data_IF_935235841159
#
_entry.id   IF_935235841159
#
_cell.length_a   1.000
_cell.length_b   1.000
_cell.length_c   1.000
_cell.angle_alpha   90.00
_cell.angle_beta   90.00
_cell.angle_gamma   90.00
#
_symmetry.space_group_name_H-M   'P 1'
#
loop_
_entity.id
_entity.type
_entity.pdbx_description
1 polymer ?
2 non-polymer ?
3 non-polymer ?
4 non-polymer ?
5 water ?
#
# COMPACT_ATOMS: atom_id res chain seq x y z
N UNK A 3 16.25 -8.03 -27.62
CA UNK A 3 15.40 -8.17 -28.86
C UNK A 3 13.99 -8.68 -28.46
N UNK A 4 13.87 -9.45 -27.36
CA UNK A 4 12.57 -9.94 -26.78
C UNK A 4 12.36 -9.29 -25.39
N UNK A 5 13.19 -8.31 -25.05
CA UNK A 5 13.22 -7.67 -23.73
C UNK A 5 12.04 -6.70 -23.57
N UNK A 6 11.56 -6.50 -22.37
CA UNK A 6 10.91 -5.23 -22.02
C UNK A 6 10.89 -5.04 -20.52
N UNK A 7 10.52 -3.84 -20.14
CA UNK A 7 10.25 -3.46 -18.75
C UNK A 7 8.83 -2.90 -18.71
N UNK A 8 8.10 -3.13 -17.65
CA UNK A 8 6.79 -2.52 -17.44
C UNK A 8 6.87 -1.84 -16.10
N UNK A 9 6.67 -0.52 -16.09
CA UNK A 9 6.62 0.29 -14.87
C UNK A 9 5.17 0.49 -14.48
N UNK A 10 4.86 0.24 -13.21
CA UNK A 10 3.55 0.57 -12.62
C UNK A 10 3.83 1.41 -11.37
N UNK A 11 2.84 2.12 -10.90
CA UNK A 11 2.98 3.09 -9.80
C UNK A 11 2.04 2.66 -8.71
N UNK A 12 2.54 2.67 -7.48
CA UNK A 12 1.72 2.45 -6.30
C UNK A 12 1.85 3.72 -5.47
N UNK A 13 0.81 4.05 -4.76
CA UNK A 13 0.78 5.16 -3.81
C UNK A 13 0.45 4.54 -2.46
N UNK A 14 1.36 4.65 -1.49
CA UNK A 14 1.07 4.29 -0.12
C UNK A 14 0.83 5.59 0.61
N UNK A 15 0.00 5.60 1.61
CA UNK A 15 -0.16 6.84 2.37
C UNK A 15 -0.90 6.62 3.61
N UNK A 16 -1.03 7.64 4.39
CA UNK A 16 -1.81 7.57 5.64
C UNK A 16 -2.26 8.95 6.04
N UNK A 17 -3.34 8.93 6.77
CA UNK A 17 -3.95 10.12 7.39
C UNK A 17 -4.02 9.84 8.88
N UNK A 18 -3.78 10.83 9.68
CA UNK A 18 -3.94 10.72 11.13
C UNK A 18 -4.45 12.05 11.68
N UNK A 19 -5.26 12.00 12.71
CA UNK A 19 -5.79 13.23 13.34
C UNK A 19 -5.97 12.92 14.79
N UNK A 20 -5.75 13.95 15.61
CA UNK A 20 -5.96 13.87 17.05
C UNK A 20 -7.45 13.97 17.25
N UNK A 21 -8.05 12.99 17.92
CA UNK A 21 -9.49 13.03 18.25
C UNK A 21 -9.76 14.32 19.06
N UNK A 22 -10.94 14.94 18.88
CA UNK A 22 -11.43 16.07 19.74
C UNK A 22 -11.33 15.65 21.22
N UNK A 23 -11.79 14.43 21.54
CA UNK A 23 -11.65 13.81 22.89
C UNK A 23 -11.23 12.36 22.70
N UNK A 24 -10.34 11.79 23.57
CA UNK A 24 -9.86 10.42 23.38
C UNK A 24 -11.05 9.46 23.51
N UNK A 25 -10.91 8.25 22.99
CA UNK A 25 -11.93 7.17 23.17
C UNK A 25 -11.90 6.72 24.64
N UNK A 26 -12.93 6.05 25.09
CA UNK A 26 -13.02 5.44 26.45
C UNK A 26 -11.68 4.76 26.75
N UNK A 27 -11.15 4.03 25.76
CA UNK A 27 -9.93 3.20 25.90
C UNK A 27 -8.66 4.07 25.99
N UNK A 28 -8.76 5.38 25.79
CA UNK A 28 -7.59 6.28 25.77
C UNK A 28 -6.88 6.32 24.42
N UNK A 29 -7.54 5.85 23.34
CA UNK A 29 -7.02 6.06 21.97
C UNK A 29 -7.10 7.56 21.68
N UNK A 30 -6.01 8.16 21.31
CA UNK A 30 -5.89 9.62 21.11
C UNK A 30 -6.11 9.99 19.66
N UNK A 31 -5.90 9.04 18.76
CA UNK A 31 -5.82 9.36 17.32
C UNK A 31 -6.65 8.42 16.52
N UNK A 32 -7.17 8.94 15.43
CA UNK A 32 -7.71 8.12 14.32
C UNK A 32 -6.64 8.12 13.26
N UNK A 33 -6.47 7.00 12.60
CA UNK A 33 -5.57 6.97 11.42
C UNK A 33 -6.11 6.01 10.36
N UNK A 34 -5.64 6.19 9.16
CA UNK A 34 -6.02 5.36 8.01
C UNK A 34 -4.74 5.19 7.18
N UNK A 35 -4.44 3.98 6.81
CA UNK A 35 -3.29 3.69 5.90
C UNK A 35 -3.83 3.01 4.67
N UNK A 36 -3.21 3.23 3.55
CA UNK A 36 -3.73 2.68 2.29
C UNK A 36 -2.64 2.43 1.29
N UNK A 37 -3.00 1.61 0.32
CA UNK A 37 -2.29 1.40 -0.93
C UNK A 37 -3.31 1.63 -2.04
N UNK A 38 -2.95 2.43 -3.02
CA UNK A 38 -3.80 2.76 -4.16
C UNK A 38 -2.94 2.96 -5.40
N UNK A 39 -3.59 3.00 -6.54
CA UNK A 39 -2.97 3.40 -7.79
C UNK A 39 -3.17 4.89 -8.01
N UNK A 40 -2.47 5.47 -8.98
CA UNK A 40 -2.80 6.82 -9.45
C UNK A 40 -4.24 6.83 -10.03
N UNK A 41 -4.82 8.00 -10.24
CA UNK A 41 -6.19 8.14 -10.82
C UNK A 41 -6.21 7.50 -12.21
N UNK A 42 -7.30 6.82 -12.54
CA UNK A 42 -7.54 6.18 -13.88
C UNK A 42 -6.69 4.91 -14.03
N UNK A 43 -6.06 4.44 -12.95
CA UNK A 43 -5.34 3.14 -12.96
C UNK A 43 -6.09 2.22 -12.06
N UNK A 44 -6.06 0.95 -12.37
CA UNK A 44 -6.72 -0.08 -11.59
C UNK A 44 -5.70 -1.12 -11.16
N UNK A 45 -5.12 -0.96 -9.97
CA UNK A 45 -4.01 -1.84 -9.51
C UNK A 45 -4.54 -3.24 -9.23
N UNK A 46 -5.87 -3.40 -9.10
CA UNK A 46 -6.44 -4.72 -8.78
C UNK A 46 -6.15 -5.73 -9.93
N UNK A 47 -5.90 -5.25 -11.14
CA UNK A 47 -5.52 -6.10 -12.28
C UNK A 47 -4.24 -6.89 -11.97
N UNK A 48 -3.30 -6.33 -11.20
CA UNK A 48 -2.02 -7.04 -10.90
C UNK A 48 -1.81 -7.32 -9.40
N UNK A 49 -2.60 -6.72 -8.50
CA UNK A 49 -2.46 -6.92 -7.02
C UNK A 49 -3.43 -8.01 -6.61
N UNK A 50 -2.91 -9.09 -6.09
CA UNK A 50 -3.70 -10.19 -5.48
C UNK A 50 -4.30 -9.71 -4.17
N UNK A 51 -3.48 -9.14 -3.31
CA UNK A 51 -3.92 -8.66 -1.97
C UNK A 51 -2.88 -7.74 -1.39
N UNK A 52 -3.30 -6.97 -0.42
CA UNK A 52 -2.37 -6.14 0.39
C UNK A 52 -2.50 -6.58 1.82
N UNK A 53 -1.37 -6.78 2.46
CA UNK A 53 -1.29 -7.19 3.87
C UNK A 53 -0.65 -6.05 4.64
N UNK A 54 -1.37 -5.53 5.61
CA UNK A 54 -0.90 -4.49 6.55
C UNK A 54 -0.62 -5.16 7.90
N UNK A 55 0.61 -5.11 8.34
CA UNK A 55 1.07 -5.74 9.61
C UNK A 55 1.06 -4.67 10.68
N UNK A 56 -0.02 -4.61 11.46
CA UNK A 56 -0.21 -3.62 12.55
C UNK A 56 0.67 -4.01 13.75
N UNK A 57 0.89 -3.09 14.66
CA UNK A 57 1.61 -3.34 15.92
C UNK A 57 0.94 -4.55 16.60
N UNK A 58 1.72 -5.46 17.23
CA UNK A 58 1.25 -6.76 17.83
C UNK A 58 0.14 -6.51 18.86
N UNK A 59 0.02 -5.30 19.42
CA UNK A 59 -1.02 -4.91 20.39
C UNK A 59 -2.42 -4.90 19.78
N UNK A 60 -2.56 -4.72 18.46
CA UNK A 60 -3.85 -4.60 17.79
C UNK A 60 -4.50 -5.96 17.72
N UNK A 61 -5.83 -6.03 17.81
CA UNK A 61 -6.53 -7.28 17.54
C UNK A 61 -6.31 -7.60 16.06
N UNK A 62 -6.06 -8.88 15.75
CA UNK A 62 -5.90 -9.41 14.36
C UNK A 62 -4.94 -8.49 13.61
N UNK A 63 -3.68 -8.36 14.08
CA UNK A 63 -2.77 -7.36 13.52
C UNK A 63 -2.44 -7.59 12.03
N UNK A 64 -2.62 -8.81 11.52
CA UNK A 64 -2.43 -9.13 10.07
C UNK A 64 -3.72 -8.80 9.38
N UNK A 65 -3.79 -7.61 8.78
CA UNK A 65 -5.01 -7.09 8.14
C UNK A 65 -4.87 -7.29 6.66
N UNK A 66 -5.78 -8.05 6.06
CA UNK A 66 -5.66 -8.44 4.65
C UNK A 66 -6.75 -7.73 3.90
N UNK A 67 -6.40 -7.07 2.80
CA UNK A 67 -7.38 -6.57 1.80
C UNK A 67 -7.14 -7.30 0.49
N UNK A 68 -8.13 -8.05 0.03
CA UNK A 68 -8.03 -8.84 -1.20
C UNK A 68 -8.62 -8.07 -2.38
N UNK A 69 -9.26 -6.93 -2.13
CA UNK A 69 -9.79 -6.08 -3.22
C UNK A 69 -9.80 -4.66 -2.71
N UNK A 70 -9.84 -3.66 -3.60
CA UNK A 70 -9.90 -2.28 -3.16
C UNK A 70 -11.18 -2.05 -2.39
N UNK A 71 -11.18 -1.13 -1.41
CA UNK A 71 -10.00 -0.36 -1.07
C UNK A 71 -8.98 -1.15 -0.26
N UNK A 72 -7.70 -0.94 -0.55
CA UNK A 72 -6.60 -1.51 0.23
C UNK A 72 -6.29 -0.52 1.31
N UNK A 73 -6.91 -0.68 2.46
CA UNK A 73 -6.76 0.28 3.54
C UNK A 73 -7.12 -0.35 4.87
N UNK A 74 -6.59 0.24 5.90
CA UNK A 74 -6.97 -0.03 7.30
C UNK A 74 -7.32 1.29 7.95
N UNK A 75 -8.46 1.35 8.60
CA UNK A 75 -8.89 2.50 9.43
C UNK A 75 -8.83 2.04 10.89
N UNK A 76 -8.15 2.79 11.72
CA UNK A 76 -8.00 2.41 13.12
C UNK A 76 -7.98 3.63 14.00
N UNK A 77 -8.03 3.39 15.28
CA UNK A 77 -7.71 4.40 16.31
C UNK A 77 -6.55 3.83 17.13
N UNK A 78 -5.78 4.70 17.73
CA UNK A 78 -4.60 4.20 18.40
C UNK A 78 -3.96 5.24 19.27
N UNK A 79 -2.87 4.84 19.90
CA UNK A 79 -2.17 5.68 20.91
C UNK A 79 -0.91 6.25 20.33
N UNK A 80 -0.35 5.62 19.29
CA UNK A 80 1.04 5.89 18.89
C UNK A 80 1.28 5.39 17.48
N UNK A 81 2.18 6.06 16.79
CA UNK A 81 2.66 5.68 15.49
C UNK A 81 3.58 4.49 15.59
N UNK A 82 3.88 3.85 14.49
CA UNK A 82 4.75 2.67 14.46
C UNK A 82 5.17 2.42 13.04
N UNK A 83 6.13 1.54 12.87
CA UNK A 83 6.60 1.09 11.55
C UNK A 83 5.75 -0.10 11.15
N UNK A 84 5.09 0.02 10.02
CA UNK A 84 4.12 -0.95 9.52
C UNK A 84 4.66 -1.61 8.27
N UNK A 85 5.02 -2.90 8.32
CA UNK A 85 5.27 -3.66 7.12
C UNK A 85 3.97 -3.70 6.32
N UNK A 86 4.05 -3.41 5.04
CA UNK A 86 2.93 -3.54 4.09
C UNK A 86 3.44 -4.42 2.96
N UNK A 87 2.78 -5.53 2.73
CA UNK A 87 3.11 -6.45 1.65
C UNK A 87 2.09 -6.30 0.57
N UNK A 88 2.55 -6.04 -0.64
CA UNK A 88 1.68 -6.03 -1.83
C UNK A 88 1.95 -7.31 -2.62
N UNK A 89 0.99 -8.19 -2.66
CA UNK A 89 1.09 -9.50 -3.34
C UNK A 89 0.60 -9.36 -4.76
N UNK A 90 1.29 -9.98 -5.70
CA UNK A 90 1.02 -9.77 -7.11
C UNK A 90 0.34 -11.01 -7.68
N UNK A 91 -0.44 -10.81 -8.72
CA UNK A 91 -1.10 -11.90 -9.51
C UNK A 91 -0.08 -12.46 -10.52
N UNK A 92 1.12 -12.74 -10.05
CA UNK A 92 2.30 -13.15 -10.85
C UNK A 92 2.55 -14.61 -10.56
N UNK A 93 2.77 -15.41 -11.56
CA UNK A 93 3.03 -16.87 -11.35
C UNK A 93 4.50 -17.07 -11.04
N UNK A 94 5.34 -16.08 -11.34
CA UNK A 94 6.80 -16.19 -11.12
C UNK A 94 7.29 -15.07 -10.21
N UNK A 95 8.58 -15.00 -9.96
CA UNK A 95 9.18 -13.93 -9.13
C UNK A 95 9.24 -12.61 -9.90
N UNK A 96 9.08 -11.44 -9.24
CA UNK A 96 8.69 -11.35 -7.83
C UNK A 96 7.17 -11.58 -7.60
N UNK A 97 6.83 -12.30 -6.54
CA UNK A 97 5.45 -12.64 -6.15
C UNK A 97 4.88 -11.52 -5.27
N UNK A 98 5.75 -10.75 -4.66
CA UNK A 98 5.26 -9.65 -3.80
C UNK A 98 6.32 -8.61 -3.64
N UNK A 99 5.95 -7.46 -3.08
CA UNK A 99 6.91 -6.43 -2.62
C UNK A 99 6.53 -6.03 -1.20
N UNK A 100 7.52 -5.78 -0.35
CA UNK A 100 7.34 -5.41 1.07
C UNK A 100 7.83 -3.97 1.26
N UNK A 101 7.02 -3.13 1.81
CA UNK A 101 7.41 -1.78 2.15
C UNK A 101 7.42 -1.74 3.67
N UNK A 102 8.28 -0.92 4.21
CA UNK A 102 8.36 -0.52 5.62
C UNK A 102 7.73 0.85 5.74
N UNK A 103 6.48 0.94 6.22
CA UNK A 103 5.71 2.20 6.18
C UNK A 103 5.80 2.90 7.55
N UNK A 104 6.19 4.16 7.53
CA UNK A 104 6.30 4.99 8.74
C UNK A 104 4.93 5.59 9.06
N UNK A 105 4.15 4.91 9.92
CA UNK A 105 2.82 5.38 10.31
C UNK A 105 3.01 6.31 11.49
N UNK A 106 3.24 7.58 11.23
CA UNK A 106 3.49 8.57 12.30
C UNK A 106 2.22 9.39 12.50
N UNK A 107 1.97 9.77 13.75
CA UNK A 107 0.77 10.54 14.15
C UNK A 107 1.17 11.98 14.39
N UNK A 108 0.21 12.90 14.44
CA UNK A 108 0.48 14.33 14.71
C UNK A 108 0.57 14.53 16.24
N UNK A 109 1.68 15.08 16.73
CA UNK A 109 1.92 15.46 18.16
C UNK A 109 0.97 16.61 18.50
N UNK A 110 0.37 16.57 19.68
CA UNK A 110 -0.65 17.55 20.18
C UNK A 110 -0.33 18.93 19.58
N UNK A 111 -1.36 19.58 19.03
CA UNK A 111 -1.28 20.97 18.53
C UNK A 111 -0.82 21.06 17.10
N UNK A 112 -0.35 19.96 16.51
CA UNK A 112 0.08 19.93 15.08
C UNK A 112 -1.13 19.62 14.22
N UNK A 113 -1.23 20.18 12.99
CA UNK A 113 -2.30 19.81 12.08
C UNK A 113 -2.35 18.30 11.81
N UNK A 114 -3.48 17.77 11.30
CA UNK A 114 -3.57 16.38 10.92
C UNK A 114 -2.48 16.02 9.88
N UNK A 115 -2.14 14.76 9.84
CA UNK A 115 -1.16 14.15 8.89
C UNK A 115 -1.92 13.72 7.64
N UNK A 116 -1.37 14.01 6.49
CA UNK A 116 -1.93 13.53 5.22
C UNK A 116 -0.73 13.31 4.32
N UNK A 117 -0.16 12.10 4.33
CA UNK A 117 1.11 11.78 3.63
C UNK A 117 0.88 10.77 2.52
N UNK A 118 1.70 10.91 1.51
CA UNK A 118 1.69 10.00 0.34
C UNK A 118 3.13 9.62 0.06
N UNK A 119 3.33 8.38 -0.28
CA UNK A 119 4.62 7.84 -0.64
C UNK A 119 4.42 7.15 -1.98
N UNK A 120 5.02 7.68 -3.02
CA UNK A 120 4.83 7.15 -4.38
C UNK A 120 5.94 6.13 -4.65
N UNK A 121 5.57 4.95 -5.11
CA UNK A 121 6.50 3.82 -5.36
C UNK A 121 6.36 3.43 -6.83
N UNK A 122 7.45 3.46 -7.58
CA UNK A 122 7.42 2.96 -8.98
C UNK A 122 7.99 1.58 -8.97
N UNK A 123 7.26 0.63 -9.47
CA UNK A 123 7.69 -0.74 -9.56
C UNK A 123 8.08 -1.02 -11.02
N UNK A 124 9.24 -1.57 -11.24
CA UNK A 124 9.77 -1.87 -12.59
C UNK A 124 9.79 -3.39 -12.70
N UNK A 125 8.95 -3.96 -13.50
CA UNK A 125 8.99 -5.41 -13.79
C UNK A 125 9.81 -5.64 -15.04
N UNK A 126 10.91 -6.37 -14.92
CA UNK A 126 11.75 -6.73 -16.08
C UNK A 126 11.24 -8.02 -16.69
N UNK A 127 10.99 -8.03 -17.99
CA UNK A 127 10.61 -9.26 -18.73
C UNK A 127 9.53 -10.04 -18.01
N UNK A 128 8.39 -9.43 -17.68
CA UNK A 128 7.26 -10.20 -17.14
C UNK A 128 6.77 -11.29 -18.09
N UNK A 129 6.16 -12.32 -17.54
CA UNK A 129 5.43 -13.33 -18.33
C UNK A 129 4.41 -12.62 -19.23
N UNK A 130 3.99 -13.28 -20.28
CA UNK A 130 2.92 -12.78 -21.15
C UNK A 130 1.70 -12.45 -20.31
N UNK A 131 1.33 -13.36 -19.44
CA UNK A 131 0.11 -13.25 -18.61
C UNK A 131 0.25 -12.04 -17.67
N UNK A 132 1.39 -11.92 -16.99
CA UNK A 132 1.54 -10.86 -15.96
C UNK A 132 1.71 -9.50 -16.63
N UNK A 133 2.41 -9.44 -17.75
CA UNK A 133 2.60 -8.19 -18.52
C UNK A 133 1.23 -7.61 -18.86
N UNK A 134 0.31 -8.47 -19.30
CA UNK A 134 -1.08 -8.14 -19.67
C UNK A 134 -1.76 -7.45 -18.49
N UNK A 135 -1.68 -8.07 -17.31
CA UNK A 135 -2.26 -7.55 -16.03
C UNK A 135 -1.67 -6.18 -15.72
N UNK A 136 -0.35 -6.04 -15.79
CA UNK A 136 0.33 -4.76 -15.50
C UNK A 136 -0.17 -3.68 -16.48
N UNK A 137 -0.34 -4.02 -17.76
CA UNK A 137 -0.73 -3.02 -18.75
C UNK A 137 -2.21 -2.68 -18.55
N UNK A 138 -3.03 -3.67 -18.29
CA UNK A 138 -4.46 -3.45 -17.99
C UNK A 138 -4.62 -2.48 -16.82
N UNK A 139 -3.69 -2.52 -15.89
CA UNK A 139 -3.66 -1.64 -14.69
C UNK A 139 -3.18 -0.23 -15.04
N UNK A 140 -2.70 0.00 -16.25
CA UNK A 140 -2.24 1.33 -16.67
C UNK A 140 -0.73 1.41 -16.64
N UNK A 141 -0.07 0.27 -16.51
CA UNK A 141 1.40 0.18 -16.55
C UNK A 141 1.93 0.61 -17.90
N UNK A 142 3.19 1.02 -17.94
CA UNK A 142 3.85 1.57 -19.16
C UNK A 142 4.97 0.62 -19.56
N UNK A 143 4.96 0.20 -20.81
CA UNK A 143 6.01 -0.66 -21.34
C UNK A 143 7.14 0.25 -21.80
N UNK A 144 8.34 0.02 -21.35
CA UNK A 144 9.59 0.63 -21.90
C UNK A 144 10.33 -0.47 -22.67
N UNK A 145 10.69 -0.23 -23.93
CA UNK A 145 11.59 -1.15 -24.70
C UNK A 145 13.03 -0.70 -24.46
N UNK A 146 14.04 -1.53 -24.79
CA UNK A 146 15.43 -1.07 -24.85
C UNK A 146 15.57 0.14 -25.79
#
# INVERSE_FOLDING_TARGET
SMDNQCTVQVRLELGHRAQLRKKPTTEGFTHDWMVFVRGPEQCDIQHFVEKVVFWLHDSFPKPRRVCKEPPYKVEESGYAGFIMPIEVHFKNKEEPRKVCFTYDLFLNLEGNPPVNHLRCEKLTFNNPTTEFRYKLLRAGGVMVMPEGAHHHHHH
#
